data_IF_045080357245
#
_entry.id   IF_045080357245
#
_cell.length_a   1.000
_cell.length_b   1.000
_cell.length_c   1.000
_cell.angle_alpha   90.00
_cell.angle_beta   90.00
_cell.angle_gamma   90.00
#
_symmetry.space_group_name_H-M   'P 1'
#
loop_
_entity.id
_entity.type
_entity.pdbx_description
1 polymer ?
#
# COMPACT_ATOMS: atom_id res chain seq x y z
N UNK A 1 -13.99 14.88 13.72
CA UNK A 1 -13.31 15.12 14.51
C UNK A 1 -12.42 14.35 14.95
N UNK A 2 -13.10 13.75 15.89
CA UNK A 2 -11.82 12.63 16.35
C UNK A 2 -11.12 11.61 15.72
N UNK A 3 -12.13 10.99 14.82
CA UNK A 3 -11.30 10.04 13.55
C UNK A 3 -10.20 10.78 13.07
N UNK A 4 -10.37 12.16 12.59
CA UNK A 4 -9.42 12.48 11.64
C UNK A 4 -7.86 12.88 12.50
N UNK A 5 -7.36 13.15 13.26
CA UNK A 5 -6.87 13.20 14.46
C UNK A 5 -6.08 12.32 14.76
N UNK A 6 -6.73 11.05 15.13
CA UNK A 6 -6.17 9.32 15.31
C UNK A 6 -5.59 8.62 13.63
N UNK A 7 -6.47 9.46 12.64
CA UNK A 7 -6.08 8.40 11.32
C UNK A 7 -4.60 9.60 11.12
N UNK A 8 -4.61 10.71 11.00
CA UNK A 8 -3.58 11.62 11.06
C UNK A 8 -1.96 11.25 12.27
N UNK A 9 -2.93 10.85 13.60
CA UNK A 9 -1.28 10.11 14.58
C UNK A 9 -1.06 8.97 14.09
N UNK A 10 -1.89 7.93 13.13
CA UNK A 10 -1.60 6.35 12.88
C UNK A 10 -0.73 6.72 11.58
N UNK A 11 -0.78 8.02 10.77
CA UNK A 11 -0.38 8.21 9.42
C UNK A 11 1.22 8.65 10.03
N UNK A 12 1.39 9.51 10.86
CA UNK A 12 2.50 9.85 11.28
C UNK A 12 3.31 8.71 11.71
N UNK A 13 2.60 7.93 12.98
CA UNK A 13 3.37 6.87 13.27
C UNK A 13 3.92 5.99 12.53
N UNK A 14 3.19 5.39 11.42
CA UNK A 14 3.59 4.81 10.44
C UNK A 14 4.51 5.59 9.54
N UNK A 15 4.42 6.32 9.39
CA UNK A 15 5.78 7.52 8.54
C UNK A 15 6.68 7.09 9.46
N UNK A 16 7.27 7.42 10.68
CA UNK A 16 8.00 7.38 11.55
C UNK A 16 8.80 6.11 11.54
N UNK A 17 7.53 4.78 12.16
CA UNK A 17 8.44 3.52 11.79
C UNK A 17 8.89 3.28 10.52
N UNK A 18 8.37 3.49 9.14
CA UNK A 18 9.14 3.08 8.15
C UNK A 18 10.25 4.14 7.84
N UNK A 19 10.53 4.89 8.29
CA UNK A 19 11.40 6.15 8.22
C UNK A 19 12.67 4.69 9.17
N UNK A 20 12.51 4.67 10.43
CA UNK A 20 13.23 4.11 11.22
C UNK A 20 13.47 2.74 10.58
N UNK A 21 12.87 1.88 10.12
CA UNK A 21 12.73 0.73 9.54
C UNK A 21 13.78 0.69 8.29
N UNK A 22 13.58 1.64 7.20
CA UNK A 22 14.49 1.55 5.76
C UNK A 22 15.59 2.12 6.52
N UNK A 23 16.11 3.33 7.72
CA UNK A 23 17.02 3.25 7.62
C UNK A 23 18.15 2.07 8.64
N UNK A 24 17.04 1.16 9.48
CA UNK A 24 17.65 0.08 10.60
C UNK A 24 17.97 -0.85 8.65
N UNK A 25 17.37 -0.99 8.32
CA UNK A 25 17.51 -2.18 6.80
C UNK A 25 18.89 -1.57 6.28
N UNK A 26 19.17 -0.40 5.95
CA UNK A 26 20.17 1.02 5.46
C UNK A 26 21.04 0.33 6.20
N UNK A 27 21.53 0.11 7.53
CA UNK A 27 22.45 -0.03 8.41
C UNK A 27 22.99 -1.91 8.29
N UNK A 28 21.74 -2.38 7.43
CA UNK A 28 21.90 -4.05 7.33
C UNK A 28 21.65 -4.54 8.78
N UNK A 29 21.26 -3.84 9.69
CA UNK A 29 20.12 -4.34 11.43
C UNK A 29 18.96 -5.27 10.37
N UNK A 30 19.40 -6.57 11.00
CA UNK A 30 18.20 -7.26 10.70
C UNK A 30 16.95 -7.51 11.66
N UNK A 31 16.00 -8.41 11.13
CA UNK A 31 15.01 -8.31 12.19
C UNK A 31 15.28 -9.58 13.13
N UNK A 32 16.26 -10.37 12.24
CA UNK A 32 17.12 -11.40 13.29
C UNK A 32 17.88 -10.87 14.78
N UNK A 33 18.54 -9.92 14.49
CA UNK A 33 19.45 -9.16 15.77
C UNK A 33 18.72 -8.40 16.45
N UNK A 34 17.45 -7.80 15.96
CA UNK A 34 16.53 -7.32 17.10
C UNK A 34 15.50 -7.90 17.43
N UNK A 35 15.03 -9.47 17.27
CA UNK A 35 14.33 -9.97 17.65
C UNK A 35 14.55 -11.57 17.36
N UNK A 36 15.74 -12.06 17.94
CA UNK A 36 16.19 -13.36 17.76
C UNK A 36 15.14 -14.48 18.26
N UNK A 37 14.42 -14.20 19.10
CA UNK A 37 13.61 -15.53 19.26
C UNK A 37 11.77 -14.99 18.59
N UNK A 38 11.51 -14.02 17.77
CA UNK A 38 10.75 -14.11 16.91
C UNK A 38 10.76 -13.47 15.56
N UNK A 39 12.37 -14.24 15.35
CA UNK A 39 12.57 -14.13 14.13
C UNK A 39 11.61 -15.35 12.84
N UNK A 40 11.53 -15.90 13.65
CA UNK A 40 10.63 -17.33 12.78
C UNK A 40 9.34 -16.35 12.21
N UNK A 41 8.62 -15.99 13.77
CA UNK A 41 7.02 -15.72 13.34
C UNK A 41 7.36 -14.39 12.33
N UNK A 42 8.11 -13.61 11.87
CA UNK A 42 8.54 -12.24 11.23
C UNK A 42 8.53 -12.46 9.83
N UNK A 43 9.46 -13.67 9.52
CA UNK A 43 9.96 -14.39 8.13
C UNK A 43 8.47 -14.35 8.00
N UNK A 44 7.38 -15.72 8.68
CA UNK A 44 6.22 -15.93 8.69
C UNK A 44 5.70 -14.74 8.14
N UNK A 45 5.30 -13.64 8.79
CA UNK A 45 4.43 -12.63 8.57
C UNK A 45 4.79 -12.01 7.15
N UNK A 46 6.49 -12.13 6.81
CA UNK A 46 7.03 -10.91 5.46
C UNK A 46 6.36 -12.30 4.48
N UNK A 47 6.52 -13.30 4.31
CA UNK A 47 5.81 -14.01 3.08
C UNK A 47 4.59 -14.20 3.21
N UNK A 48 3.56 -14.07 3.89
CA UNK A 48 2.28 -13.93 4.51
C UNK A 48 2.01 -12.27 3.40
N UNK A 49 2.71 -11.18 3.96
CA UNK A 49 2.08 -9.90 2.90
C UNK A 49 2.83 -10.16 1.72
N UNK A 50 3.90 -10.39 1.42
CA UNK A 50 4.06 -10.79 -0.08
C UNK A 50 3.28 -11.59 -1.02
N UNK A 51 2.73 -12.52 -0.32
CA UNK A 51 1.66 -13.19 -0.84
C UNK A 51 0.63 -12.45 -1.36
N UNK A 52 0.04 -12.01 -0.28
CA UNK A 52 -1.48 -10.86 0.05
C UNK A 52 -1.19 -10.01 -1.16
N UNK A 53 0.43 -9.03 -1.57
CA UNK A 53 0.52 -8.24 -2.17
C UNK A 53 0.64 -8.66 -3.76
N UNK A 54 1.10 -9.82 -3.80
CA UNK A 54 1.14 -10.52 -5.00
C UNK A 54 -0.01 -10.44 -5.60
N UNK A 55 -1.00 -11.54 -4.68
CA UNK A 55 -1.99 -11.71 -5.16
C UNK A 55 -3.06 -10.59 -5.41
N UNK A 56 -2.92 -9.99 -4.87
CA UNK A 56 -3.54 -8.40 -4.79
C UNK A 56 -3.37 -7.71 -6.26
N UNK A 57 -2.01 -7.44 -6.55
CA UNK A 57 -1.70 -6.93 -7.25
C UNK A 57 -2.22 -7.75 -8.72
N UNK A 58 -2.54 -9.41 -8.78
CA UNK A 58 -2.75 -10.14 -9.44
C UNK A 58 -3.88 -9.73 -10.17
N UNK A 59 -4.98 -9.49 -9.19
CA UNK A 59 -6.47 -9.38 -9.07
C UNK A 59 -6.79 -7.74 -9.68
N UNK A 60 -5.98 -7.13 -8.94
CA UNK A 60 -6.63 -5.43 -8.92
C UNK A 60 -6.15 -4.90 -10.54
N UNK A 61 -4.71 -4.91 -11.18
CA UNK A 61 -4.64 -4.74 -12.33
C UNK A 61 -5.14 -5.09 -13.39
N UNK A 62 -5.59 -6.33 -13.57
CA UNK A 62 -6.44 -6.46 -15.05
C UNK A 62 -7.71 -5.81 -15.21
N UNK A 63 -8.81 -6.06 -13.31
CA UNK A 63 -9.65 -5.36 -13.57
C UNK A 63 -9.96 -3.74 -13.24
N UNK A 64 -8.90 -3.29 -13.04
CA UNK A 64 -8.47 -1.49 -13.31
C UNK A 64 -8.26 -1.44 -14.42
N UNK A 65 -7.52 -2.28 -15.86
CA UNK A 65 -7.06 -1.74 -16.96
C UNK A 65 -8.46 -2.14 -17.78
N UNK A 66 -9.39 -3.11 -17.32
CA UNK A 66 -10.70 -3.52 -18.01
C UNK A 66 -11.72 -2.16 -17.93
N UNK A 67 -11.92 -1.93 -16.57
CA UNK A 67 -12.41 -0.55 -16.08
C UNK A 67 -11.68 0.73 -17.10
N UNK A 68 -10.61 0.46 -16.56
CA UNK A 68 -10.06 2.24 -17.51
C UNK A 68 -10.61 2.06 -18.80
N UNK A 69 -10.48 1.00 -19.38
CA UNK A 69 -10.62 0.74 -21.17
C UNK A 69 -12.49 0.91 -21.61
N UNK A 70 -13.05 0.83 -20.56
CA UNK A 70 -14.76 1.07 -20.93
C UNK A 70 -14.89 2.41 -19.95
N UNK A 71 -14.30 3.03 -18.63
CA UNK A 71 -14.50 4.67 -18.43
C UNK A 71 -13.61 5.63 -19.21
N UNK A 72 -12.80 5.88 -19.32
CA UNK A 72 -12.42 6.53 -19.79
C UNK A 72 -12.62 6.88 -20.84
N UNK A 73 -13.11 5.99 -21.81
CA UNK A 73 -13.58 6.60 -23.56
C UNK A 73 -15.30 7.75 -23.20
N UNK A 74 -16.02 6.72 -22.29
CA UNK A 74 -17.72 7.27 -21.37
C UNK A 74 -17.36 9.34 -21.43
N UNK A 75 -15.98 9.49 -20.23
CA UNK A 75 -15.39 10.50 -19.81
C UNK A 75 -15.08 11.18 -20.69
N UNK A 76 -14.07 10.78 -21.81
CA UNK A 76 -13.47 11.41 -23.27
C UNK A 76 -15.54 12.30 -23.75
N UNK A 77 -16.01 11.46 -24.11
CA UNK A 77 -17.18 11.55 -24.83
C UNK A 77 -18.08 12.77 -24.06
N UNK A 78 -18.12 12.04 -22.65
CA UNK A 78 -19.37 13.73 -21.89
C UNK A 78 -18.21 14.78 -21.74
N UNK A 79 -16.98 14.67 -21.81
CA UNK A 79 -16.18 16.24 -21.44
C UNK A 79 -16.28 16.89 -22.84
N UNK A 80 -16.06 16.34 -24.80
CA UNK A 80 -16.21 16.91 -25.66
C UNK A 80 -17.52 17.63 -26.18
N UNK A 81 -18.74 16.20 -25.63
CA UNK A 81 -20.12 16.62 -25.90
C UNK A 81 -20.96 17.02 -24.73
N UNK A 82 -20.84 16.61 -23.29
CA UNK A 82 -21.66 16.86 -22.09
C UNK A 82 -21.87 18.62 -22.06
N UNK A 83 -22.89 18.55 -21.36
CA UNK A 83 -23.71 20.09 -21.19
C UNK A 83 -22.19 20.97 -20.46
N UNK A 84 -21.87 21.76 -21.67
CA UNK A 84 -21.03 22.95 -21.09
C UNK A 84 -21.90 23.87 -19.99
N UNK A 85 -21.30 23.79 -18.49
CA UNK A 85 -22.32 24.85 -17.71
C UNK A 85 -20.88 26.23 -17.75
#
# INVERSE_FOLDING_TARGET
MRIARLLSGFAKALLASLITGSVLGFLGITTRDLFPGMAIYIDRLTDAVELTVNWLVIWLVPNIIVGMVVIIPVWIILLIFGPRR
#
